data_IF_964905201753
#
_entry.id   IF_964905201753
#
_cell.length_a   1.000
_cell.length_b   1.000
_cell.length_c   1.000
_cell.angle_alpha   90.00
_cell.angle_beta   90.00
_cell.angle_gamma   90.00
#
_symmetry.space_group_name_H-M   'P 1'
#
loop_
_entity.id
_entity.type
_entity.pdbx_description
1 polymer ?
#
# COMPACT_ATOMS: atom_id res chain seq x y z
N UNK A 1 60.27 -48.04 -79.52
CA UNK A 1 60.05 -49.33 -79.81
C UNK A 1 60.06 -50.37 -78.24
N UNK A 2 58.72 -50.83 -78.16
CA UNK A 2 58.42 -51.49 -77.12
C UNK A 2 58.67 -51.36 -75.09
N UNK A 3 57.89 -51.07 -74.62
CA UNK A 3 57.30 -52.36 -73.88
C UNK A 3 58.14 -52.72 -72.68
N UNK A 4 57.38 -52.32 -71.48
CA UNK A 4 56.60 -52.96 -70.30
C UNK A 4 56.47 -52.65 -69.26
N UNK A 5 55.64 -53.03 -68.90
CA UNK A 5 54.89 -53.44 -67.22
C UNK A 5 55.36 -53.38 -66.07
N UNK A 6 54.97 -52.66 -64.99
CA UNK A 6 54.93 -53.50 -63.76
C UNK A 6 53.91 -52.22 -63.27
N UNK A 7 52.68 -53.17 -62.46
CA UNK A 7 51.82 -52.36 -61.63
C UNK A 7 52.22 -52.34 -59.98
N UNK A 8 51.77 -51.42 -59.65
CA UNK A 8 51.64 -51.51 -58.25
C UNK A 8 50.82 -50.45 -57.49
N UNK A 9 49.43 -51.04 -57.46
CA UNK A 9 48.30 -50.50 -56.18
C UNK A 9 48.55 -49.39 -55.76
N UNK A 10 47.03 -48.65 -55.96
CA UNK A 10 47.17 -47.26 -55.55
C UNK A 10 46.63 -48.01 -53.78
N UNK A 11 47.22 -46.49 -52.84
CA UNK A 11 46.45 -46.96 -51.13
C UNK A 11 45.36 -46.43 -50.89
N UNK A 12 44.13 -47.61 -50.49
CA UNK A 12 42.80 -47.07 -50.36
C UNK A 12 43.15 -46.10 -49.31
N UNK A 13 42.86 -44.74 -49.19
CA UNK A 13 42.24 -43.88 -47.77
C UNK A 13 40.80 -44.22 -47.77
N UNK A 14 40.73 -45.16 -46.53
CA UNK A 14 39.92 -45.02 -46.16
C UNK A 14 39.36 -44.30 -45.10
N UNK A 15 38.81 -43.50 -45.89
CA UNK A 15 37.87 -42.00 -45.27
C UNK A 15 36.54 -42.92 -44.66
N UNK A 16 37.16 -42.82 -42.89
CA UNK A 16 35.72 -43.10 -42.20
C UNK A 16 35.04 -41.98 -42.35
N UNK A 17 33.77 -42.13 -43.11
CA UNK A 17 32.37 -41.14 -42.96
C UNK A 17 31.80 -41.67 -41.72
N UNK A 18 32.77 -41.03 -40.94
CA UNK A 18 31.50 -40.70 -39.22
C UNK A 18 30.28 -40.24 -39.19
N UNK A 19 29.38 -40.54 -40.19
CA UNK A 19 27.64 -40.24 -40.17
C UNK A 19 27.13 -40.21 -38.48
N UNK A 20 27.36 -39.09 -38.38
CA UNK A 20 26.84 -38.07 -36.89
C UNK A 20 25.36 -38.84 -37.03
N UNK A 21 25.02 -40.17 -36.39
CA UNK A 21 23.71 -39.95 -36.49
C UNK A 21 22.90 -38.92 -35.65
N UNK A 22 22.08 -38.26 -35.40
CA UNK A 22 21.70 -37.17 -34.31
C UNK A 22 20.36 -38.15 -34.01
N UNK A 23 20.62 -38.07 -33.00
CA UNK A 23 19.54 -38.73 -31.85
C UNK A 23 18.35 -38.09 -32.52
N UNK A 24 17.26 -38.83 -32.75
CA UNK A 24 15.62 -38.61 -33.01
C UNK A 24 14.73 -38.53 -31.76
N UNK A 25 14.58 -37.59 -31.16
CA UNK A 25 13.54 -37.92 -29.90
C UNK A 25 12.60 -38.95 -30.27
N UNK A 26 12.30 -40.25 -29.42
CA UNK A 26 11.45 -41.10 -29.38
C UNK A 26 10.22 -40.52 -28.61
N UNK A 27 8.87 -41.32 -29.50
CA UNK A 27 7.39 -40.82 -29.31
C UNK A 27 7.27 -40.94 -27.54
N UNK A 28 8.09 -41.73 -26.88
CA UNK A 28 8.28 -42.48 -25.47
C UNK A 28 8.57 -40.29 -24.59
N UNK A 29 9.72 -40.45 -25.46
CA UNK A 29 10.33 -38.80 -24.59
C UNK A 29 9.19 -37.43 -24.62
N UNK A 30 8.66 -37.80 -25.94
CA UNK A 30 8.04 -36.54 -26.45
C UNK A 30 6.78 -36.67 -25.73
N UNK A 31 6.23 -37.68 -24.89
CA UNK A 31 5.26 -37.67 -24.17
C UNK A 31 5.32 -37.44 -22.44
N UNK A 32 6.79 -37.76 -22.21
CA UNK A 32 7.01 -37.49 -20.91
C UNK A 32 7.65 -36.25 -20.58
N UNK A 33 7.98 -35.14 -21.88
CA UNK A 33 8.11 -34.29 -21.90
C UNK A 33 6.61 -33.49 -22.00
N UNK A 34 5.88 -33.84 -22.67
CA UNK A 34 4.66 -32.99 -22.50
C UNK A 34 4.01 -33.02 -21.29
N UNK A 35 4.02 -34.07 -20.82
CA UNK A 35 2.99 -34.65 -19.42
C UNK A 35 4.10 -33.24 -18.04
N UNK A 36 5.34 -33.16 -18.14
CA UNK A 36 5.65 -32.56 -17.59
C UNK A 36 5.50 -31.18 -17.87
N UNK A 37 5.38 -30.66 -18.83
CA UNK A 37 5.11 -29.37 -19.09
C UNK A 37 3.48 -28.98 -18.37
N UNK A 38 3.18 -30.07 -18.92
CA UNK A 38 1.43 -29.71 -18.36
C UNK A 38 1.32 -29.49 -17.12
N UNK A 39 2.16 -30.02 -16.18
CA UNK A 39 2.05 -30.67 -14.83
C UNK A 39 2.88 -29.26 -14.03
N UNK A 40 3.60 -28.55 -15.31
CA UNK A 40 4.48 -27.30 -14.82
C UNK A 40 3.39 -26.06 -14.96
N UNK A 41 2.87 -26.32 -15.85
CA UNK A 41 1.86 -24.80 -16.39
C UNK A 41 0.84 -25.09 -15.33
N UNK A 42 0.48 -25.47 -14.86
CA UNK A 42 -1.26 -26.17 -13.90
C UNK A 42 -0.53 -25.82 -12.66
N UNK A 43 0.67 -26.08 -12.21
CA UNK A 43 1.72 -25.57 -11.26
C UNK A 43 1.49 -23.92 -10.83
N UNK A 44 2.19 -23.66 -12.00
CA UNK A 44 2.17 -21.88 -12.20
C UNK A 44 1.22 -21.33 -11.96
N UNK A 45 0.21 -21.58 -12.85
CA UNK A 45 -1.33 -21.26 -12.97
C UNK A 45 -1.72 -21.04 -11.17
N UNK A 46 -1.56 -21.85 -10.83
CA UNK A 46 -2.54 -22.24 -9.71
C UNK A 46 -1.58 -21.23 -8.55
N UNK A 47 -0.22 -20.85 -8.87
CA UNK A 47 0.59 -20.13 -7.88
C UNK A 47 0.37 -18.54 -8.30
N UNK A 48 0.12 -18.41 -10.04
CA UNK A 48 -0.44 -17.17 -9.85
C UNK A 48 -1.92 -16.67 -9.28
N UNK A 49 -2.73 -17.52 -9.11
CA UNK A 49 -4.01 -17.16 -9.45
C UNK A 49 -3.92 -16.70 -7.40
N UNK A 50 -3.16 -17.82 -6.49
CA UNK A 50 -3.06 -17.64 -5.43
C UNK A 50 -2.35 -16.22 -4.76
N UNK A 51 -1.55 -15.61 -5.90
CA UNK A 51 -0.57 -14.70 -5.50
C UNK A 51 -1.43 -13.32 -6.33
N UNK A 52 -1.99 -13.27 -7.28
CA UNK A 52 -3.12 -12.32 -7.25
C UNK A 52 -4.16 -12.06 -6.11
N UNK A 53 -4.89 -12.97 -5.65
CA UNK A 53 -5.68 -12.85 -4.36
C UNK A 53 -5.02 -12.38 -3.51
N UNK A 54 -3.44 -12.53 -3.46
CA UNK A 54 -2.84 -11.30 -2.41
C UNK A 54 -2.67 -10.03 -2.34
N UNK A 55 -2.84 -9.77 -3.21
CA UNK A 55 -2.84 -8.22 -3.80
C UNK A 55 -3.90 -7.49 -3.68
N UNK A 56 -4.23 -6.61 -2.57
CA UNK A 56 -5.38 -6.01 -2.53
C UNK A 56 -5.89 -5.07 -3.88
N UNK A 57 -7.20 -5.38 -4.35
CA UNK A 57 -7.78 -4.79 -5.60
C UNK A 57 -7.58 -2.98 -5.30
N UNK A 58 -6.99 -2.78 -6.41
CA UNK A 58 -7.13 -1.23 -6.75
C UNK A 58 -8.25 -0.54 -6.15
N UNK A 59 -9.51 -1.52 -6.42
CA UNK A 59 -10.77 -0.85 -5.59
C UNK A 59 -10.78 -0.53 -4.25
N UNK A 60 -10.34 -1.78 -3.44
CA UNK A 60 -10.53 -1.85 -2.11
C UNK A 60 -9.33 -0.67 -1.46
N UNK A 61 -8.20 -0.64 -2.06
CA UNK A 61 -7.36 0.41 -1.85
C UNK A 61 -7.84 1.68 -1.55
N UNK A 62 -8.29 1.95 -3.35
CA UNK A 62 -9.70 3.28 -3.53
C UNK A 62 -10.31 3.46 -2.42
N UNK A 63 -11.05 2.45 -1.91
CA UNK A 63 -11.75 2.79 -1.07
C UNK A 63 -11.34 3.21 0.08
N UNK A 64 -10.04 2.69 1.29
CA UNK A 64 -9.53 3.04 1.92
C UNK A 64 -9.01 4.52 1.81
N UNK A 65 -8.48 4.72 0.75
CA UNK A 65 -7.90 5.98 0.65
C UNK A 65 -8.88 7.36 0.75
N UNK A 66 -10.51 6.82 -0.10
CA UNK A 66 -11.85 7.96 0.37
C UNK A 66 -11.64 7.79 1.69
N UNK A 67 -12.43 7.35 2.70
CA UNK A 67 -12.38 6.85 3.83
C UNK A 67 -11.25 7.94 4.39
N UNK A 68 -9.91 7.97 4.47
CA UNK A 68 -8.95 8.43 4.97
C UNK A 68 -9.02 9.90 4.77
N UNK A 69 -9.26 10.36 3.29
CA UNK A 69 -9.89 11.72 2.98
C UNK A 69 -10.86 12.41 3.25
N UNK A 70 -11.72 11.50 3.88
CA UNK A 70 -13.20 12.18 4.62
C UNK A 70 -13.19 11.96 6.10
N UNK A 71 -12.11 11.19 6.47
CA UNK A 71 -11.62 11.54 8.29
C UNK A 71 -10.54 13.17 8.12
N UNK A 72 -10.07 12.95 7.14
CA UNK A 72 -8.76 14.53 7.06
C UNK A 72 -9.83 16.14 6.95
N UNK A 73 -11.00 15.24 6.25
CA UNK A 73 -12.01 16.56 5.80
C UNK A 73 -12.69 17.26 7.10
N UNK A 74 -13.23 15.78 7.75
CA UNK A 74 -13.86 15.80 8.57
C UNK A 74 -13.43 16.73 9.91
N UNK A 75 -11.79 16.56 9.89
CA UNK A 75 -10.95 16.57 11.10
C UNK A 75 -10.48 18.37 10.89
N UNK A 76 -10.56 18.55 9.77
CA UNK A 76 -10.23 20.14 9.13
C UNK A 76 -11.39 20.89 9.52
N UNK A 77 -12.56 20.24 9.31
CA UNK A 77 -14.13 21.05 9.57
C UNK A 77 -13.84 21.89 11.10
N UNK A 78 -13.96 20.35 11.94
CA UNK A 78 -13.77 20.34 13.38
C UNK A 78 -13.05 21.70 13.64
N UNK A 79 -11.90 21.56 13.37
CA UNK A 79 -10.66 22.50 13.71
C UNK A 79 -10.78 23.60 13.30
N UNK A 80 -11.53 23.78 12.11
CA UNK A 80 -12.10 24.72 11.38
C UNK A 80 -13.01 26.25 12.25
N UNK A 81 -13.60 25.59 12.96
CA UNK A 81 -14.48 25.79 13.88
C UNK A 81 -14.04 25.53 15.48
N UNK A 82 -13.06 25.49 15.83
CA UNK A 82 -12.32 25.40 16.86
C UNK A 82 -12.28 26.66 17.83
N UNK A 83 -12.81 26.47 18.99
CA UNK A 83 -12.67 27.58 19.73
C UNK A 83 -11.54 27.25 21.31
N UNK A 84 -11.33 25.95 21.70
CA UNK A 84 -11.05 25.21 22.29
C UNK A 84 -10.26 24.09 21.69
N UNK A 85 -8.74 23.82 21.91
CA UNK A 85 -8.05 22.32 21.54
C UNK A 85 -7.31 21.91 22.53
N UNK A 86 -6.84 20.54 23.33
CA UNK A 86 -6.77 20.03 24.50
C UNK A 86 -6.43 18.90 23.70
N UNK A 87 -4.83 18.58 23.53
CA UNK A 87 -4.19 17.47 23.60
C UNK A 87 -3.65 16.91 24.45
N UNK A 88 -3.96 15.30 24.76
CA UNK A 88 -3.46 14.54 25.56
C UNK A 88 -2.99 13.37 25.40
N UNK A 89 -1.86 13.58 25.54
CA UNK A 89 -0.89 12.56 25.27
C UNK A 89 -0.83 10.53 26.77
N UNK A 90 -1.15 9.77 25.87
CA UNK A 90 -1.18 8.83 27.87
C UNK A 90 -0.44 7.55 26.54
N UNK A 91 0.60 7.17 27.35
CA UNK A 91 1.22 6.10 26.44
C UNK A 91 1.38 6.10 24.61
N UNK A 92 0.88 4.72 24.43
CA UNK A 92 0.64 5.26 22.98
C UNK A 92 -0.68 5.41 22.22
N UNK A 93 -1.36 6.14 23.31
CA UNK A 93 -2.51 6.77 22.83
C UNK A 93 -2.67 8.56 22.86
N UNK A 94 -3.61 9.55 21.67
CA UNK A 94 -3.59 10.54 21.84
C UNK A 94 -4.70 10.88 21.69
N UNK A 95 -5.37 11.58 22.90
CA UNK A 95 -6.67 12.23 22.54
C UNK A 95 -6.41 13.47 22.19
N UNK A 96 -7.31 14.13 21.35
CA UNK A 96 -7.68 15.60 20.75
C UNK A 96 -8.91 15.92 21.17
N UNK A 97 -8.88 16.60 21.85
CA UNK A 97 -10.46 17.48 22.38
C UNK A 97 -10.92 18.75 21.63
N UNK A 98 -11.97 19.19 20.91
CA UNK A 98 -12.23 20.18 20.21
C UNK A 98 -13.36 20.75 21.11
N UNK A 99 -13.41 21.87 20.95
CA UNK A 99 -14.66 23.01 21.53
C UNK A 99 -14.88 23.71 20.37
N UNK A 100 -16.23 23.43 19.82
CA UNK A 100 -16.54 23.89 18.36
C UNK A 100 -17.94 24.72 18.95
N UNK A 101 -18.14 26.19 18.33
CA UNK A 101 -18.89 26.84 18.54
C UNK A 101 -20.22 26.64 18.00
N UNK A 102 -21.69 26.35 18.65
CA UNK A 102 -22.79 26.29 18.32
C UNK A 102 -23.61 27.47 17.61
N UNK A 103 -23.60 27.57 16.15
CA UNK A 103 -23.84 28.49 15.21
C UNK A 103 -24.75 29.49 15.67
N UNK A 104 -26.01 27.90 16.31
CA UNK A 104 -27.69 28.45 16.87
C UNK A 104 -27.73 28.60 18.12
N UNK A 105 -26.91 28.79 18.95
CA UNK A 105 -27.09 28.87 20.43
C UNK A 105 -26.02 29.06 20.87
N UNK A 106 -26.27 30.40 21.52
CA UNK A 106 -25.16 31.37 21.95
C UNK A 106 -24.66 30.77 23.53
N UNK A 107 -23.42 31.23 23.52
CA UNK A 107 -22.29 30.60 24.69
C UNK A 107 -22.40 28.92 24.73
N UNK A 108 -23.05 28.29 23.92
CA UNK A 108 -23.06 26.71 23.55
C UNK A 108 -21.80 26.43 22.40
N UNK A 109 -21.63 25.16 23.07
CA UNK A 109 -20.10 24.97 22.57
C UNK A 109 -20.34 23.14 22.11
N UNK A 110 -20.15 22.48 21.54
CA UNK A 110 -20.15 20.71 20.89
C UNK A 110 -18.91 20.63 21.21
N UNK A 111 -18.76 19.29 22.04
CA UNK A 111 -17.12 18.62 22.25
C UNK A 111 -17.23 17.69 21.36
N UNK A 112 -15.92 17.70 20.31
CA UNK A 112 -15.52 16.40 19.60
C UNK A 112 -14.36 16.13 20.22
N UNK A 113 -14.76 14.96 20.19
CA UNK A 113 -13.38 13.95 20.76
C UNK A 113 -12.72 12.92 19.96
N UNK A 114 -11.50 13.29 19.45
CA UNK A 114 -10.74 12.55 18.66
C UNK A 114 -9.66 11.42 19.47
N UNK A 115 -9.67 10.01 19.45
CA UNK A 115 -8.77 9.36 20.12
C UNK A 115 -7.95 8.67 18.78
N UNK A 116 -6.80 8.66 18.83
CA UNK A 116 -5.80 7.95 18.32
C UNK A 116 -5.26 6.91 19.47
N UNK A 117 -5.07 5.71 18.84
CA UNK A 117 -5.23 4.51 19.63
C UNK A 117 -3.35 3.85 19.05
N UNK A 118 -2.67 3.85 19.30
CA UNK A 118 -1.13 3.63 18.40
C UNK A 118 -1.32 1.87 18.45
N UNK A 119 -1.32 0.89 19.09
CA UNK A 119 -1.40 -0.47 19.81
C UNK A 119 -2.52 -0.86 18.76
N UNK A 120 -3.90 -0.20 18.80
CA UNK A 120 -4.57 -0.60 18.09
C UNK A 120 -4.40 -0.05 16.16
N UNK A 121 -3.59 0.49 16.16
CA UNK A 121 -3.42 1.67 14.52
C UNK A 121 -5.12 1.89 14.08
N UNK A 122 -5.70 2.44 15.36
CA UNK A 122 -7.08 3.16 14.93
C UNK A 122 -6.71 4.67 15.22
N UNK A 123 -8.26 5.67 14.59
CA UNK A 123 -8.74 6.87 15.13
C UNK A 123 -10.29 6.31 15.32
N UNK A 124 -10.82 6.91 16.62
CA UNK A 124 -12.04 7.25 16.69
C UNK A 124 -12.68 8.38 17.00
N UNK A 125 -13.91 8.77 16.39
CA UNK A 125 -14.49 10.19 17.09
C UNK A 125 -15.55 9.97 17.76
N UNK A 126 -15.97 11.10 18.66
CA UNK A 126 -17.30 11.34 19.23
C UNK A 126 -17.86 12.69 19.53
N UNK A 127 -18.63 13.22 19.12
CA UNK A 127 -19.54 14.23 18.97
C UNK A 127 -20.89 14.64 19.77
N UNK A 128 -20.57 15.44 21.56
CA UNK A 128 -21.51 15.62 21.83
C UNK A 128 -22.14 14.08 22.79
N UNK A 129 -21.50 12.48 22.06
CA UNK A 129 -22.19 11.14 22.97
C UNK A 129 -21.10 10.58 23.36
N UNK A 130 -21.55 9.45 24.37
CA UNK A 130 -21.10 8.41 24.65
C UNK A 130 -20.40 7.61 23.71
N UNK A 131 -20.77 7.02 22.93
CA UNK A 131 -20.42 6.64 21.98
C UNK A 131 -18.85 6.74 21.01
N UNK A 132 -18.51 6.07 20.61
CA UNK A 132 -17.13 6.33 20.05
C UNK A 132 -17.37 5.82 18.03
N UNK A 133 -17.46 6.30 17.24
CA UNK A 133 -17.32 5.54 15.91
C UNK A 133 -15.58 5.76 15.25
N UNK A 134 -15.39 4.70 15.01
CA UNK A 134 -14.21 4.06 14.58
C UNK A 134 -14.43 4.75 12.71
N UNK A 135 -13.11 5.47 12.34
CA UNK A 135 -12.78 6.09 11.13
C UNK A 135 -11.99 5.66 10.37
N UNK A 136 -11.27 5.06 11.03
CA UNK A 136 -9.84 4.35 10.33
C UNK A 136 -9.45 3.53 11.32
N UNK A 137 -9.05 2.34 10.84
CA UNK A 137 -8.14 1.07 11.00
C UNK A 137 -7.31 0.22 10.24
N UNK A 138 -6.16 1.88 10.73
CA UNK A 138 -4.78 1.17 9.39
C UNK A 138 -3.62 2.33 9.90
N UNK A 139 -4.28 3.38 10.70
CA UNK A 139 -3.52 4.41 11.52
C UNK A 139 -2.33 4.37 12.01
N UNK A 140 -0.96 4.67 11.85
CA UNK A 140 0.45 4.02 11.89
C UNK A 140 0.89 5.35 13.09
N UNK A 141 0.68 6.41 12.38
CA UNK A 141 1.23 7.76 12.75
C UNK A 141 0.06 8.63 12.80
N UNK A 142 -0.21 9.59 13.61
CA UNK A 142 -0.33 10.83 14.02
C UNK A 142 0.01 11.77 14.40
N UNK A 143 0.10 13.45 13.90
CA UNK A 143 0.60 14.19 14.36
C UNK A 143 -0.17 15.69 13.75
N UNK A 144 -0.35 16.49 15.42
CA UNK A 144 -0.75 17.51 15.27
C UNK A 144 0.49 18.96 15.58
N UNK A 145 0.74 19.61 14.74
CA UNK A 145 1.49 20.74 14.31
C UNK A 145 0.99 22.21 14.55
N UNK A 146 1.35 23.09 14.99
CA UNK A 146 0.57 24.11 15.61
C UNK A 146 2.11 25.42 15.00
N UNK A 147 1.84 25.82 13.51
CA UNK A 147 2.90 26.64 13.17
C UNK A 147 2.87 28.30 14.04
N UNK A 148 3.61 28.94 14.56
CA UNK A 148 3.77 29.69 14.86
C UNK A 148 3.94 30.93 14.21
N UNK A 149 4.11 31.41 12.72
CA UNK A 149 5.33 32.18 12.27
C UNK A 149 4.67 33.39 12.31
N UNK A 150 3.40 33.84 13.10
CA UNK A 150 3.35 35.11 13.18
C UNK A 150 2.10 34.66 14.89
N UNK A 151 2.15 36.21 15.21
CA UNK A 151 2.06 36.73 16.72
C UNK A 151 0.23 35.72 17.01
N UNK A 152 -0.02 35.28 15.75
CA UNK A 152 -1.49 35.00 15.83
C UNK A 152 -1.44 33.38 14.91
N UNK A 153 -1.36 32.51 15.85
CA UNK A 153 -1.31 30.99 15.98
C UNK A 153 -2.54 31.27 14.76
N UNK A 154 -2.52 30.41 13.90
CA UNK A 154 -3.85 30.45 12.43
C UNK A 154 -3.52 29.39 11.80
N UNK A 155 -2.17 28.48 11.64
CA UNK A 155 -1.88 27.59 10.91
C UNK A 155 -1.66 26.50 11.42
N UNK A 156 -2.64 25.07 11.62
CA UNK A 156 -2.43 24.09 12.10
C UNK A 156 -2.03 22.75 10.65
N UNK A 157 -1.03 21.95 10.98
CA UNK A 157 -0.56 20.99 10.02
C UNK A 157 -0.97 19.85 10.76
N UNK A 158 -2.29 19.21 10.33
CA UNK A 158 -2.24 17.36 10.64
C UNK A 158 -1.75 16.67 9.54
N UNK A 159 -0.95 15.71 10.19
CA UNK A 159 0.33 14.60 9.63
C UNK A 159 -0.77 13.01 9.78
N UNK A 160 -1.10 12.49 9.10
CA UNK A 160 -0.93 10.89 9.49
C UNK A 160 -1.14 9.85 8.37
N UNK A 161 -0.38 8.89 9.14
CA UNK A 161 -0.12 7.93 8.20
C UNK A 161 -0.19 6.66 8.32
N UNK A 162 -1.23 6.32 7.03
CA UNK A 162 -1.83 5.04 7.06
C UNK A 162 -1.01 4.08 6.41
N UNK A 163 -1.42 2.58 6.79
CA UNK A 163 -1.13 1.57 5.85
C UNK A 163 -2.27 1.01 4.86
N UNK A 164 -2.49 0.54 3.91
CA UNK A 164 -3.28 0.10 3.30
C UNK A 164 -3.99 0.74 2.04
N UNK A 165 -3.60 1.90 1.94
CA UNK A 165 -3.97 3.05 1.06
C UNK A 165 -3.10 3.40 -0.06
N UNK A 166 -3.25 3.59 -1.07
CA UNK A 166 -2.82 3.87 -2.21
C UNK A 166 -1.43 4.78 -1.58
N UNK A 167 -2.37 6.41 -1.39
CA UNK A 167 -0.96 7.52 -0.70
C UNK A 167 -0.70 6.54 0.74
N UNK A 168 0.23 6.69 1.26
CA UNK A 168 0.81 5.86 2.89
C UNK A 168 0.46 7.86 3.69
N UNK A 169 0.67 8.54 3.16
CA UNK A 169 0.85 10.17 4.26
C UNK A 169 -0.20 10.89 3.49
N UNK A 170 -0.72 11.37 4.16
CA UNK A 170 -1.85 12.66 3.96
C UNK A 170 -1.84 13.77 5.17
N UNK A 171 -1.18 14.79 4.50
CA UNK A 171 -1.42 16.23 5.29
C UNK A 171 -2.65 16.76 4.84
N UNK A 172 -3.09 17.91 6.02
CA UNK A 172 -4.15 18.67 5.75
C UNK A 172 -3.62 19.97 6.70
N UNK A 173 -3.98 21.15 6.20
CA UNK A 173 -3.16 22.72 6.59
C UNK A 173 -4.92 23.18 6.75
N UNK A 174 -4.91 23.55 8.42
CA UNK A 174 -5.91 24.30 8.62
C UNK A 174 -5.89 25.66 8.97
N UNK A 175 -6.49 26.87 8.52
CA UNK A 175 -6.36 27.72 8.90
C UNK A 175 -7.43 28.20 9.67
N UNK A 176 -7.46 28.98 10.80
CA UNK A 176 -8.62 29.01 11.70
C UNK A 176 -9.17 30.58 11.17
N UNK A 177 -9.84 31.17 11.46
CA UNK A 177 -10.64 32.05 11.38
C UNK A 177 -10.65 32.68 12.66
N UNK A 178 -10.55 32.31 13.50
CA UNK A 178 -10.31 32.43 15.29
C UNK A 178 -9.11 32.02 15.29
N UNK A 179 -8.66 32.77 16.74
CA UNK A 179 -7.27 31.60 17.68
C UNK A 179 -7.71 30.71 18.41
N UNK A 180 -7.81 29.77 18.42
CA UNK A 180 -8.22 28.66 19.41
C UNK A 180 -7.25 29.06 20.39
N UNK A 181 -8.11 28.77 21.79
CA UNK A 181 -6.96 28.68 23.10
C UNK A 181 -6.22 26.77 22.79
N UNK A 182 -5.47 27.07 23.52
CA UNK A 182 -4.41 25.51 23.21
C UNK A 182 -4.24 25.56 24.85
N UNK A 183 -4.56 24.16 25.19
CA UNK A 183 -4.28 23.91 26.37
C UNK A 183 -2.92 22.48 26.59
#
# INVERSE_FOLDING_TARGET
>A
MHDHHDLKGPGMKKSMNMRATRPGITLIEAVVSLSIISVLTVGLSSSVMLGARAIPSESELGAEDRAVHDLCNMLRADLLGAYEIDEQVSGNSTRLIIKVVKPDVEGAYSEVRYEFIGDAKMIRRRVDAENYEILCTSMTDYRLSFTSESALLRFMKLELVVEGTIQQRFETFVNTPYRPELK
#
